data_IF_333047102791
#
_entry.id   IF_333047102791
#
_cell.length_a   1.000
_cell.length_b   1.000
_cell.length_c   1.000
_cell.angle_alpha   90.00
_cell.angle_beta   90.00
_cell.angle_gamma   90.00
#
_symmetry.space_group_name_H-M   'P 1'
#
loop_
_entity.id
_entity.type
_entity.pdbx_description
1 polymer ?
#
# COMPACT_ATOMS: atom_id res chain seq x y z
N UNK A 1 1.34 7.41 27.61
CA UNK A 1 2.09 5.89 27.11
C UNK A 1 2.79 6.74 26.04
N UNK A 2 3.08 8.21 25.99
CA UNK A 2 4.05 8.88 25.06
C UNK A 2 5.65 8.76 24.91
N UNK A 3 5.59 9.01 26.03
CA UNK A 3 7.66 9.26 26.54
C UNK A 3 8.02 8.06 25.98
N UNK A 4 8.53 6.97 25.96
CA UNK A 4 9.10 5.84 25.17
C UNK A 4 9.31 6.09 23.67
N UNK A 5 8.23 6.59 22.85
CA UNK A 5 8.51 6.61 21.95
C UNK A 5 9.45 8.12 21.11
N UNK A 6 9.68 8.46 21.87
CA UNK A 6 10.63 10.06 21.41
C UNK A 6 11.39 9.65 21.83
N UNK A 7 11.96 8.44 22.38
CA UNK A 7 13.64 8.03 23.27
C UNK A 7 14.31 7.43 21.78
N UNK A 8 13.74 6.60 21.63
CA UNK A 8 14.25 5.73 20.24
C UNK A 8 14.56 6.44 19.03
N UNK A 9 13.45 7.44 18.62
CA UNK A 9 13.79 8.32 17.41
C UNK A 9 14.53 8.92 17.84
N UNK A 10 14.67 9.76 18.73
CA UNK A 10 16.25 10.68 19.38
C UNK A 10 17.83 10.36 19.17
N UNK A 11 17.34 8.75 19.61
CA UNK A 11 18.91 8.05 19.62
C UNK A 11 19.34 7.94 18.58
N UNK A 12 18.71 7.61 17.75
CA UNK A 12 18.89 7.04 16.16
C UNK A 12 19.59 8.20 15.49
N UNK A 13 18.86 9.47 15.94
CA UNK A 13 19.44 10.73 15.26
C UNK A 13 20.87 11.77 15.23
N UNK A 14 21.73 10.70 16.29
CA UNK A 14 23.24 11.04 17.09
C UNK A 14 24.03 10.26 16.22
N UNK A 15 23.62 8.95 15.17
CA UNK A 15 24.59 8.33 14.62
C UNK A 15 24.70 8.40 13.06
N UNK A 16 22.99 8.61 12.45
CA UNK A 16 22.91 8.00 11.01
C UNK A 16 22.71 9.72 10.58
N UNK A 17 22.94 10.25 9.69
CA UNK A 17 22.26 11.48 8.77
C UNK A 17 21.12 11.32 8.55
N UNK A 18 20.94 12.61 8.45
CA UNK A 18 19.25 12.56 7.96
C UNK A 18 18.73 12.09 6.76
N UNK A 19 19.27 11.95 5.58
CA UNK A 19 19.52 11.24 4.05
C UNK A 19 19.48 9.57 4.71
N UNK A 20 20.65 9.28 5.41
CA UNK A 20 20.38 7.85 5.50
C UNK A 20 19.68 7.46 6.04
N UNK A 21 18.71 8.26 6.94
CA UNK A 21 17.64 7.82 7.83
C UNK A 21 16.45 7.70 6.84
N UNK A 22 15.84 8.12 5.92
CA UNK A 22 15.27 8.44 4.90
C UNK A 22 15.34 6.90 4.67
N UNK A 23 16.44 6.66 3.56
CA UNK A 23 16.59 5.64 2.91
C UNK A 23 16.42 4.77 3.72
N UNK A 24 16.94 4.23 4.86
CA UNK A 24 16.52 2.97 6.12
C UNK A 24 15.11 3.02 6.08
N UNK A 25 14.19 4.19 6.32
CA UNK A 25 13.17 4.14 6.72
C UNK A 25 12.54 3.50 5.41
N UNK A 26 12.90 3.91 4.06
CA UNK A 26 11.95 3.67 2.59
C UNK A 26 12.30 2.28 2.79
N UNK A 27 13.76 1.49 3.36
CA UNK A 27 13.71 0.44 2.79
C UNK A 27 13.24 -0.77 4.34
N UNK A 28 13.49 -0.17 5.15
CA UNK A 28 12.25 -1.03 6.51
C UNK A 28 10.50 -0.75 6.55
N UNK A 29 10.09 -0.01 5.37
CA UNK A 29 8.51 0.19 4.73
C UNK A 29 8.65 -0.51 4.17
N UNK A 30 8.99 -0.71 3.66
CA UNK A 30 9.18 -1.97 2.17
C UNK A 30 9.28 -3.35 2.19
N UNK A 31 10.19 -3.54 3.61
CA UNK A 31 10.52 -5.16 4.08
C UNK A 31 9.51 -5.37 5.11
N UNK A 32 8.60 -4.39 5.76
CA UNK A 32 7.09 -4.93 6.28
C UNK A 32 6.25 -6.01 5.19
N UNK A 33 6.66 -5.81 4.26
CA UNK A 33 5.69 -6.37 2.52
C UNK A 33 6.53 -7.19 2.05
N UNK A 34 8.06 -7.75 2.90
CA UNK A 34 9.35 -8.10 2.43
C UNK A 34 9.22 -8.09 0.73
N UNK A 35 9.59 -7.18 0.55
CA UNK A 35 9.90 -6.42 -0.96
C UNK A 35 10.96 -5.43 -1.07
N UNK A 36 12.09 -6.28 -1.28
CA UNK A 36 13.21 -5.63 -1.39
C UNK A 36 13.02 -5.06 -2.86
N UNK A 37 13.52 -3.30 -2.31
CA UNK A 37 13.90 -2.21 -3.51
C UNK A 37 15.04 -2.49 -4.37
N UNK A 38 14.69 -2.09 -5.93
CA UNK A 38 15.83 -0.99 -6.94
C UNK A 38 16.08 -0.37 -6.53
N UNK A 39 17.13 0.38 -7.41
CA UNK A 39 17.50 1.50 -7.02
C UNK A 39 16.47 2.55 -7.18
N UNK A 40 16.13 2.87 -8.08
CA UNK A 40 15.10 3.81 -8.88
C UNK A 40 13.82 3.77 -7.74
N UNK A 41 13.15 2.43 -7.32
CA UNK A 41 12.04 2.28 -6.58
C UNK A 41 12.20 3.15 -5.41
N UNK A 42 13.97 3.03 -4.89
CA UNK A 42 13.94 4.02 -3.28
C UNK A 42 13.85 5.26 -3.57
N UNK A 43 14.64 5.68 -4.97
CA UNK A 43 14.47 7.11 -5.35
C UNK A 43 12.88 7.27 -5.48
N UNK A 44 12.50 6.60 -5.90
CA UNK A 44 10.77 6.80 -5.98
C UNK A 44 9.78 7.23 -4.54
N UNK A 45 10.26 6.35 -3.51
CA UNK A 45 9.54 6.22 -2.57
C UNK A 45 10.49 7.15 -1.55
N UNK A 46 11.33 7.61 -1.08
CA UNK A 46 12.15 8.54 -0.55
C UNK A 46 11.25 10.08 0.36
N UNK A 47 10.71 9.97 0.82
CA UNK A 47 10.68 11.01 1.55
C UNK A 47 11.01 12.49 1.44
N UNK A 48 12.23 12.24 0.84
CA UNK A 48 12.54 14.07 0.55
C UNK A 48 13.19 13.96 -0.77
N UNK A 49 13.74 14.80 -1.02
CA UNK A 49 13.91 14.94 -2.91
C UNK A 49 15.02 14.59 -3.06
N UNK A 50 15.63 13.53 -4.13
CA UNK A 50 17.15 13.12 -4.43
C UNK A 50 17.08 12.48 -6.03
N UNK A 51 18.28 12.92 -6.26
CA UNK A 51 18.42 12.18 -7.40
C UNK A 51 19.25 10.33 -7.32
N UNK A 52 18.89 9.94 -8.40
CA UNK A 52 19.49 8.57 -7.93
C UNK A 52 21.51 8.10 -7.98
N UNK A 53 21.62 9.59 -8.30
CA UNK A 53 23.45 9.23 -7.87
C UNK A 53 23.66 9.37 -6.24
N UNK A 54 22.88 10.66 -5.45
CA UNK A 54 22.99 10.89 -4.30
C UNK A 54 22.27 9.06 -3.81
N UNK A 55 21.57 8.58 -3.76
CA UNK A 55 20.80 7.65 -3.42
C UNK A 55 21.57 6.25 -3.24
N UNK A 56 22.41 6.23 -5.03
CA UNK A 56 23.27 5.30 -4.98
C UNK A 56 24.56 5.63 -3.87
N UNK A 57 24.83 6.74 -3.67
CA UNK A 57 26.06 7.15 -2.94
C UNK A 57 25.93 6.63 -1.73
N UNK A 58 25.00 7.39 -1.21
CA UNK A 58 24.22 6.95 0.28
C UNK A 58 24.16 5.73 0.66
N UNK A 59 23.38 4.79 -0.41
CA UNK A 59 23.44 3.19 -0.19
C UNK A 59 24.75 2.70 -0.02
N UNK A 60 25.71 2.81 -0.99
CA UNK A 60 27.52 2.49 -0.27
C UNK A 60 27.37 2.96 1.16
N UNK A 61 27.54 4.04 1.80
CA UNK A 61 27.81 4.42 2.78
C UNK A 61 26.85 3.51 3.88
N UNK A 62 26.06 2.96 3.61
CA UNK A 62 25.40 2.75 4.95
C UNK A 62 25.99 1.12 5.18
N UNK A 63 27.13 0.72 4.98
CA UNK A 63 27.69 -0.92 4.90
C UNK A 63 26.65 -1.35 5.28
N UNK A 64 27.31 -2.22 6.89
CA UNK A 64 26.55 -3.21 7.46
C UNK A 64 24.73 -3.28 7.46
N UNK A 65 24.53 -1.86 7.50
CA UNK A 65 23.13 -1.58 7.80
C UNK A 65 22.19 -2.03 6.26
N UNK A 66 22.70 -2.12 5.62
CA UNK A 66 21.69 -2.25 4.23
C UNK A 66 23.11 -3.52 3.20
N UNK A 67 21.73 -4.49 3.16
CA UNK A 67 22.17 -5.87 1.67
C UNK A 67 21.81 -5.40 0.28
N UNK A 68 22.58 -5.97 -0.56
CA UNK A 68 22.62 -5.80 -1.97
C UNK A 68 22.52 -7.15 -2.25
N UNK A 69 21.80 -7.62 -3.03
CA UNK A 69 21.75 -8.56 -3.77
C UNK A 69 20.98 -8.67 -5.04
N UNK A 70 21.28 -8.74 -6.43
CA UNK A 70 20.69 -8.82 -7.84
C UNK A 70 20.03 -7.90 -7.83
N UNK A 71 20.64 -6.41 -7.65
CA UNK A 71 20.31 -5.07 -8.11
C UNK A 71 19.04 -5.05 -7.11
N UNK A 72 18.61 -5.69 -6.06
CA UNK A 72 18.13 -5.27 -4.82
C UNK A 72 18.59 -4.68 -3.62
N UNK A 73 17.92 -4.02 -3.13
CA UNK A 73 18.46 -3.37 -1.48
C UNK A 73 17.45 -3.70 -0.86
N UNK A 74 18.31 -4.45 0.56
CA UNK A 74 17.18 -4.57 1.21
C UNK A 74 17.75 -4.79 3.24
N UNK A 75 17.25 -4.44 3.97
CA UNK A 75 17.93 -4.45 5.40
C UNK A 75 18.39 -5.63 5.35
N UNK A 76 19.95 -5.51 6.29
CA UNK A 76 20.91 -6.42 6.38
C UNK A 76 20.04 -7.53 7.45
N UNK A 77 20.32 -8.59 6.74
CA UNK A 77 20.20 -10.31 7.19
C UNK A 77 18.47 -10.57 6.57
N UNK A 78 18.17 -9.58 5.58
CA UNK A 78 17.07 -10.19 4.49
C UNK A 78 17.35 -10.40 3.92
N UNK A 79 17.86 -11.09 3.27
CA UNK A 79 18.46 -11.27 1.64
C UNK A 79 17.50 -12.99 1.14
N UNK A 80 16.71 -13.38 2.17
CA UNK A 80 15.90 -14.29 1.60
C UNK A 80 14.49 -14.27 0.56
N UNK A 81 14.29 -12.58 1.24
CA UNK A 81 13.39 -11.69 0.57
C UNK A 81 13.26 -11.36 -1.01
N UNK A 82 14.50 -11.43 -1.12
CA UNK A 82 14.90 -11.42 -2.79
C UNK A 82 14.41 -12.43 -4.09
N UNK A 83 14.69 -13.39 -3.08
CA UNK A 83 13.79 -14.92 -3.74
C UNK A 83 12.67 -14.43 -3.64
N UNK A 84 11.72 -14.22 -2.79
CA UNK A 84 10.62 -13.68 -2.29
C UNK A 84 10.04 -13.37 -3.64
N UNK A 85 10.64 -11.85 -3.80
CA UNK A 85 10.23 -10.66 -4.51
C UNK A 85 10.15 -11.38 -6.09
N UNK A 86 11.40 -11.90 -6.54
CA UNK A 86 11.53 -12.96 -7.75
C UNK A 86 9.85 -13.63 -8.11
N UNK A 87 10.21 -14.38 -7.28
CA UNK A 87 8.68 -15.72 -7.42
C UNK A 87 7.83 -15.07 -7.32
N UNK A 88 7.39 -14.03 -6.48
CA UNK A 88 6.69 -13.07 -6.35
C UNK A 88 6.04 -11.87 -7.76
N UNK A 89 6.93 -11.73 -8.04
CA UNK A 89 6.97 -10.92 -9.31
C UNK A 89 6.80 -11.38 -10.89
N UNK A 90 7.43 -12.48 -10.93
CA UNK A 90 7.12 -13.72 -11.94
C UNK A 90 5.57 -14.23 -12.02
N UNK A 91 5.39 -14.47 -10.79
CA UNK A 91 4.16 -14.97 -10.47
C UNK A 91 3.00 -13.43 -11.12
N UNK A 92 2.90 -12.66 -10.65
CA UNK A 92 1.95 -11.45 -10.94
C UNK A 92 2.20 -11.05 -11.99
N UNK A 93 3.49 -10.90 -12.71
CA UNK A 93 3.33 -10.71 -14.51
C UNK A 93 2.29 -11.40 -15.23
N UNK A 94 2.12 -13.20 -14.81
CA UNK A 94 1.23 -13.97 -15.34
C UNK A 94 -0.36 -13.59 -15.08
N UNK A 95 -0.26 -12.87 -14.27
CA UNK A 95 -1.85 -12.78 -14.07
C UNK A 95 -2.15 -10.70 -14.42
N UNK A 96 -1.28 -9.93 -14.55
CA UNK A 96 -1.24 -8.53 -14.98
C UNK A 96 -1.73 -8.62 -15.87
N UNK A 97 -2.02 -9.29 -17.26
CA UNK A 97 -2.51 -9.21 -18.22
C UNK A 97 -4.15 -9.63 -18.28
N UNK A 98 -4.66 -10.63 -17.53
CA UNK A 98 -5.97 -10.86 -17.09
C UNK A 98 -6.40 -9.62 -16.05
N UNK A 99 -5.78 -9.43 -15.27
CA UNK A 99 -6.48 -8.03 -14.39
C UNK A 99 -6.48 -7.21 -14.83
N UNK A 100 -5.72 -6.70 -16.10
CA UNK A 100 -6.29 -5.09 -16.79
C UNK A 100 -7.16 -5.80 -17.75
N UNK A 101 -7.62 -6.64 -18.58
CA UNK A 101 -8.61 -7.02 -19.01
C UNK A 101 -10.34 -6.72 -18.30
N UNK A 102 -10.03 -7.57 -17.14
CA UNK A 102 -11.07 -7.58 -16.04
C UNK A 102 -11.40 -5.89 -15.02
N UNK A 103 -10.19 -4.94 -15.36
CA UNK A 103 -10.01 -3.71 -15.30
C UNK A 103 -11.08 -3.06 -16.06
N UNK A 104 -10.75 -3.44 -17.47
CA UNK A 104 -11.40 -3.03 -18.40
C UNK A 104 -12.88 -2.82 -18.45
N UNK A 105 -13.30 -4.37 -18.29
CA UNK A 105 -15.15 -4.97 -18.63
C UNK A 105 -15.48 -4.38 -16.85
N UNK A 106 -14.38 -3.95 -16.11
CA UNK A 106 -15.27 -3.07 -14.77
C UNK A 106 -15.38 -1.68 -15.78
N UNK A 107 -14.53 -0.80 -15.95
CA UNK A 107 -14.90 0.22 -16.68
C UNK A 107 -16.15 0.60 -17.40
N UNK A 108 -15.91 -0.64 -17.99
CA UNK A 108 -17.67 -0.60 -19.00
C UNK A 108 -18.79 -0.93 -18.27
N UNK A 109 -18.72 -1.27 -17.26
CA UNK A 109 -20.25 -1.55 -16.09
C UNK A 109 -20.69 0.31 -16.14
N UNK A 110 -22.06 0.28 -16.12
CA UNK A 110 -23.11 1.61 -15.63
C UNK A 110 -22.39 1.92 -14.26
N UNK A 111 -21.99 3.38 -14.59
CA UNK A 111 -21.89 4.33 -13.33
C UNK A 111 -20.37 4.52 -12.64
N UNK A 112 -19.57 3.37 -13.60
CA UNK A 112 -17.91 3.27 -13.39
C UNK A 112 -17.29 4.48 -13.82
N UNK A 113 -16.45 5.51 -13.88
CA UNK A 113 -15.71 6.17 -14.49
C UNK A 113 -14.21 6.19 -14.60
N UNK A 114 -13.29 5.56 -13.33
CA UNK A 114 -12.38 5.23 -13.44
C UNK A 114 -12.46 3.48 -12.76
N UNK A 115 -11.34 3.12 -13.43
CA UNK A 115 -10.56 2.02 -12.52
C UNK A 115 -9.04 1.80 -12.55
N UNK A 116 -8.95 1.30 -11.36
CA UNK A 116 -7.05 1.07 -11.35
C UNK A 116 -7.10 0.28 -10.36
N UNK A 117 -6.02 -0.72 -10.86
CA UNK A 117 -5.47 -1.94 -10.13
C UNK A 117 -4.89 -1.13 -9.01
N UNK A 118 -5.11 -2.29 -7.61
CA UNK A 118 -4.51 -1.87 -6.44
C UNK A 118 -3.61 -2.70 -5.63
N UNK A 119 -3.60 -2.87 -4.71
CA UNK A 119 -2.86 -3.80 -3.71
C UNK A 119 -1.45 -4.36 -4.49
N UNK A 120 -1.51 -5.74 -4.22
CA UNK A 120 0.12 -6.43 -4.13
C UNK A 120 0.10 -7.07 -5.14
N UNK A 121 -0.99 -6.90 -6.29
CA UNK A 121 -0.75 -7.14 -8.10
C UNK A 121 0.32 -6.11 -8.48
N UNK A 122 -0.37 -4.83 -7.95
CA UNK A 122 -0.41 -3.48 -8.84
C UNK A 122 1.09 -2.79 -8.45
N UNK A 123 1.82 -3.42 -7.58
CA UNK A 123 3.23 -3.32 -7.44
C UNK A 123 3.97 -4.80 -7.49
N UNK A 124 3.53 -5.52 -8.31
CA UNK A 124 4.29 -6.56 -8.95
C UNK A 124 4.76 -8.00 -7.70
N UNK A 125 4.19 -7.86 -6.21
CA UNK A 125 4.06 -8.32 -5.04
C UNK A 125 3.33 -9.55 -4.65
N UNK A 126 2.39 -10.20 -5.64
CA UNK A 126 0.81 -11.00 -5.31
C UNK A 126 1.33 -11.86 -4.78
N UNK A 127 0.86 -12.88 -3.66
CA UNK A 127 0.98 -14.08 -3.24
C UNK A 127 0.02 -15.10 -4.56
N UNK A 128 -0.02 -16.49 -4.25
CA UNK A 128 -0.72 -16.71 -5.10
C UNK A 128 -1.91 -16.64 -5.63
N UNK A 129 -2.70 -16.84 -4.06
CA UNK A 129 -3.89 -17.09 -3.66
C UNK A 129 -4.65 -15.18 -3.46
N UNK A 130 -3.57 -14.37 -3.97
CA UNK A 130 -4.45 -12.97 -3.65
C UNK A 130 -5.15 -12.54 -4.72
N UNK A 131 -6.30 -12.04 -4.37
CA UNK A 131 -7.55 -11.12 -5.11
C UNK A 131 -6.87 -10.10 -5.77
N UNK A 132 -7.50 -9.62 -6.84
CA UNK A 132 -7.35 -8.76 -7.95
C UNK A 132 -7.95 -7.85 -7.50
N UNK A 133 -7.18 -6.66 -6.59
CA UNK A 133 -7.73 -5.56 -6.41
C UNK A 133 -7.56 -4.37 -7.01
N UNK A 134 -9.08 -3.82 -6.54
CA UNK A 134 -9.81 -2.62 -7.73
C UNK A 134 -10.25 -1.19 -6.94
N UNK A 135 -9.45 -0.12 -7.11
CA UNK A 135 -10.23 0.87 -7.22
C UNK A 135 -11.12 1.41 -7.91
N UNK A 136 -12.67 2.06 -7.79
CA UNK A 136 -13.31 2.49 -8.39
C UNK A 136 -13.92 3.71 -8.14
N UNK A 137 -14.03 4.47 -9.65
CA UNK A 137 -14.24 5.98 -9.11
C UNK A 137 -15.99 5.87 -10.09
N UNK A 138 -16.84 6.25 -9.23
CA UNK A 138 -18.01 6.44 -9.88
C UNK A 138 -18.73 7.68 -10.36
N UNK A 139 -19.81 7.80 -11.13
CA UNK A 139 -20.85 9.06 -10.80
C UNK A 139 -21.23 9.52 -9.69
N UNK A 140 -21.46 10.52 -9.14
CA UNK A 140 -22.21 10.74 -7.82
C UNK A 140 -23.26 10.18 -7.61
N UNK A 141 -23.41 9.81 -6.43
CA UNK A 141 -24.87 8.95 -5.72
C UNK A 141 -25.13 7.84 -6.92
N UNK A 142 -24.15 7.03 -7.18
CA UNK A 142 -23.91 5.56 -7.68
C UNK A 142 -22.73 4.57 -7.00
N UNK A 143 -22.67 5.00 -6.21
CA UNK A 143 -21.18 4.12 -5.66
C UNK A 143 -21.91 2.40 -5.27
N UNK A 144 -23.21 2.20 -4.56
CA UNK A 144 -23.29 1.39 -4.37
C UNK A 144 -24.09 0.55 -5.31
N UNK A 145 -24.41 1.33 -6.32
CA UNK A 145 -25.41 0.55 -7.87
C UNK A 145 -23.76 0.27 -8.55
N UNK A 146 -22.94 0.72 -8.54
CA UNK A 146 -21.60 0.42 -9.33
C UNK A 146 -20.89 -0.55 -8.34
N UNK A 147 -21.25 -0.47 -7.34
CA UNK A 147 -20.24 -1.85 -6.23
C UNK A 147 -21.05 -2.91 -6.93
N UNK A 148 -22.32 -3.03 -6.79
CA UNK A 148 -23.68 -4.24 -6.79
C UNK A 148 -23.52 -4.59 -8.11
N UNK A 149 -23.16 -3.89 -9.38
CA UNK A 149 -22.65 -4.48 -10.42
C UNK A 149 -21.13 -5.09 -10.85
N UNK A 150 -20.52 -4.46 -10.22
CA UNK A 150 -18.86 -5.50 -9.42
C UNK A 150 -18.93 -6.57 -8.86
N UNK A 151 -19.65 -6.37 -8.32
CA UNK A 151 -20.05 -7.82 -7.27
C UNK A 151 -20.62 -8.92 -7.81
N UNK A 152 -21.16 -8.93 -9.25
CA UNK A 152 -21.95 -10.02 -10.20
C UNK A 152 -21.13 -10.01 -11.04
N UNK A 153 -19.97 -9.25 -11.52
CA UNK A 153 -19.03 -9.54 -12.35
C UNK A 153 -17.76 -10.29 -11.61
N UNK A 154 -17.84 -10.00 -10.43
CA UNK A 154 -17.35 -10.67 -9.46
C UNK A 154 -17.78 -12.81 -9.27
N UNK A 155 -18.88 -12.52 -9.30
CA UNK A 155 -19.76 -13.70 -9.44
C UNK A 155 -19.11 -14.70 -10.54
N UNK A 156 -19.53 -14.12 -11.38
CA UNK A 156 -18.77 -14.98 -13.25
C UNK A 156 -17.27 -14.83 -13.00
N UNK A 157 -16.17 -14.10 -12.57
CA UNK A 157 -14.86 -14.79 -12.61
C UNK A 157 -14.58 -15.27 -11.43
N UNK A 158 -14.98 -15.93 -10.47
CA UNK A 158 -14.87 -16.73 -9.52
C UNK A 158 -15.57 -17.94 -9.97
N UNK A 159 -16.26 -18.32 -11.25
CA UNK A 159 -16.51 -19.35 -11.79
C UNK A 159 -15.42 -19.95 -12.80
N UNK A 160 -14.01 -18.71 -13.11
CA UNK A 160 -13.40 -18.80 -13.54
C UNK A 160 -11.70 -19.06 -13.11
N UNK A 161 -12.02 -18.87 -11.44
CA UNK A 161 -11.08 -19.15 -10.64
C UNK A 161 -10.34 -17.79 -10.06
N UNK A 162 -11.21 -16.86 -10.67
CA UNK A 162 -10.44 -15.24 -9.88
C UNK A 162 -11.51 -14.86 -9.30
N UNK A 163 -10.90 -14.04 -7.91
CA UNK A 163 -11.35 -13.18 -6.94
C UNK A 163 -11.15 -11.54 -7.44
N UNK A 164 -12.21 -11.34 -7.62
CA UNK A 164 -12.06 -9.28 -7.56
C UNK A 164 -12.42 -8.69 -6.26
N UNK A 165 -12.05 -7.97 -6.13
CA UNK A 165 -11.93 -7.22 -4.68
C UNK A 165 -11.90 -5.45 -5.02
N UNK A 166 -13.19 -5.17 -5.44
CA UNK A 166 -13.38 -3.77 -5.17
C UNK A 166 -13.33 -3.25 -4.01
N UNK A 167 -12.32 -3.11 -3.14
CA UNK A 167 -11.74 -2.83 -2.00
C UNK A 167 -12.11 -1.27 -1.50
N UNK A 168 -11.94 -0.52 -2.77
CA UNK A 168 -12.35 1.03 -2.65
C UNK A 168 -13.08 1.50 -3.69
N UNK A 169 -14.34 1.98 -3.34
CA UNK A 169 -14.84 2.61 -4.40
C UNK A 169 -15.37 4.13 -3.67
N UNK A 170 -15.16 5.08 -4.51
CA UNK A 170 -15.75 6.56 -4.40
C UNK A 170 -16.25 7.41 -5.57
N UNK A 171 -17.07 8.28 -5.22
CA UNK A 171 -17.76 9.08 -5.92
C UNK A 171 -16.95 9.93 -6.52
N UNK A 172 -16.66 10.74 -7.96
CA UNK A 172 -16.19 11.62 -8.43
C UNK A 172 -16.52 13.07 -7.11
N UNK A 173 -17.50 12.78 -6.22
CA UNK A 173 -17.53 13.88 -5.07
C UNK A 173 -16.24 13.72 -4.02
N UNK A 174 -15.98 12.59 -4.29
CA UNK A 174 -14.91 12.01 -2.90
C UNK A 174 -13.42 11.83 -3.28
N UNK A 175 -12.94 12.62 -4.19
CA UNK A 175 -11.15 12.37 -4.97
C UNK A 175 -10.57 12.76 -3.87
N UNK A 176 -10.99 13.66 -3.25
CA UNK A 176 -10.00 13.57 -2.05
C UNK A 176 -9.84 13.24 -0.78
N UNK A 177 -8.69 12.79 -0.78
CA UNK A 177 -8.51 11.54 0.66
C UNK A 177 -8.40 12.09 1.68
N UNK A 178 -9.15 12.60 3.18
CA UNK A 178 -9.22 13.01 3.98
C UNK A 178 -7.95 12.43 5.27
N UNK A 179 -7.17 11.51 4.95
CA UNK A 179 -6.06 10.61 5.73
C UNK A 179 -5.01 11.14 4.89
N UNK A 180 -3.83 12.13 5.67
CA UNK A 180 -2.91 12.16 4.65
C UNK A 180 -1.53 11.80 5.30
N UNK A 181 -1.07 10.73 5.27
CA UNK A 181 0.25 10.06 5.73
C UNK A 181 0.82 9.51 4.47
N UNK A 182 2.30 8.62 4.96
CA UNK A 182 2.77 7.69 3.95
C UNK A 182 2.21 6.56 3.51
N UNK A 183 1.06 5.96 4.20
CA UNK A 183 0.63 5.13 3.91
C UNK A 183 -0.39 4.99 3.04
N UNK A 184 -1.35 6.07 3.00
CA UNK A 184 -2.26 6.57 1.71
C UNK A 184 -1.47 7.51 0.74
N UNK A 185 -0.77 7.87 0.78
CA UNK A 185 0.38 8.33 -0.18
C UNK A 185 1.13 7.33 -1.16
N UNK A 186 1.49 6.22 -0.76
CA UNK A 186 2.12 5.21 -1.16
C UNK A 186 0.70 4.48 -2.16
N UNK A 187 -0.58 4.19 -1.48
CA UNK A 187 -1.09 3.88 -2.02
C UNK A 187 -1.91 4.09 -3.72
N UNK A 188 -2.02 5.54 -3.12
CA UNK A 188 -2.40 6.42 -4.47
C UNK A 188 -1.13 6.14 -5.58
N UNK A 189 -0.10 6.26 -5.00
CA UNK A 189 0.91 6.32 -6.35
C UNK A 189 1.72 4.70 -6.76
N UNK A 190 1.02 3.95 -6.25
CA UNK A 190 1.01 2.77 -6.37
C UNK A 190 -0.04 2.09 -7.20
N UNK A 191 -1.08 2.61 -7.54
CA UNK A 191 -1.94 2.13 -8.52
C UNK A 191 -1.61 2.14 -9.80
N UNK A 192 -2.36 1.12 -10.53
CA UNK A 192 -2.08 1.17 -12.30
C UNK A 192 -2.96 1.60 -12.86
N UNK A 193 -3.70 2.61 -13.35
CA UNK A 193 -5.00 3.39 -13.96
C UNK A 193 -5.25 2.56 -15.28
N UNK A 194 -6.65 2.15 -15.56
CA UNK A 194 -6.53 1.16 -16.43
C UNK A 194 -7.80 1.56 -17.34
N UNK A 195 -8.64 2.52 -16.64
CA UNK A 195 -10.08 3.47 -17.35
C UNK A 195 -10.13 4.34 -16.63
N UNK A 196 -10.53 5.72 -17.18
CA UNK A 196 -10.77 6.72 -17.16
C UNK A 196 -9.93 7.67 -16.69
N UNK A 197 -8.43 7.61 -17.43
CA UNK A 197 -7.45 9.24 -17.07
C UNK A 197 -7.55 10.24 -16.57
N UNK A 198 -8.64 10.75 -17.34
CA UNK A 198 -9.24 12.15 -17.13
C UNK A 198 -9.57 12.52 -15.53
N UNK A 199 -10.35 11.21 -15.00
CA UNK A 199 -10.83 11.10 -13.76
C UNK A 199 -9.43 10.74 -12.61
N UNK A 200 -8.44 9.82 -13.38
CA UNK A 200 -7.13 9.75 -12.29
C UNK A 200 -6.48 10.84 -12.16
N UNK A 201 -6.89 11.68 -13.63
CA UNK A 201 -5.37 12.91 -12.99
C UNK A 201 -6.32 13.87 -11.81
N UNK A 202 -7.88 13.91 -12.03
CA UNK A 202 -8.05 14.80 -10.91
C UNK A 202 -7.95 14.50 -9.90
N UNK A 203 -7.84 12.23 -9.70
CA UNK A 203 -7.82 11.89 -8.03
C UNK A 203 -6.53 12.30 -8.11
N UNK A 204 -5.44 12.57 -8.74
CA UNK A 204 -3.84 13.14 -8.24
C UNK A 204 -4.11 15.15 -7.95
N UNK A 205 -4.71 15.60 -8.50
CA UNK A 205 -5.21 16.69 -8.63
C UNK A 205 -5.38 17.17 -6.97
N UNK A 206 -6.24 16.10 -6.97
CA UNK A 206 -7.25 16.49 -5.56
C UNK A 206 -6.59 15.89 -4.41
N UNK A 207 -5.21 15.73 -4.54
CA UNK A 207 -4.29 14.68 -3.50
C UNK A 207 -2.98 15.29 -3.21
N UNK A 208 -2.48 16.86 -4.13
CA UNK A 208 -1.23 17.59 -4.34
C UNK A 208 -0.75 17.05 -2.68
N UNK A 209 -0.92 17.05 -1.19
CA UNK A 209 -0.52 16.38 -0.35
C UNK A 209 0.54 15.57 -0.42
N UNK A 210 0.47 14.94 -1.44
CA UNK A 210 1.17 13.73 -1.33
C UNK A 210 2.50 13.72 -1.77
N UNK A 211 2.48 14.95 -2.22
CA UNK A 211 3.66 15.21 -2.50
C UNK A 211 4.98 15.81 -1.49
N UNK A 212 4.23 15.99 -0.10
CA UNK A 212 5.13 16.08 0.85
C UNK A 212 5.64 15.16 1.30
N UNK A 213 5.26 13.41 1.06
CA UNK A 213 5.72 11.81 1.78
C UNK A 213 6.21 11.74 0.64
N UNK A 214 6.10 11.90 -0.73
CA UNK A 214 6.86 11.05 -2.04
C UNK A 214 7.44 12.38 -2.98
N UNK A 215 8.14 13.22 -2.89
CA UNK A 215 8.17 13.64 -3.53
C UNK A 215 9.17 13.91 -5.16
N UNK A 216 9.78 12.39 -5.17
CA UNK A 216 10.51 12.10 -6.33
C UNK A 216 9.32 11.34 -7.27
N UNK A 217 7.88 10.97 -6.91
CA UNK A 217 6.75 10.13 -7.51
C UNK A 217 6.52 11.46 -9.24
N UNK A 218 7.19 10.54 -9.88
CA UNK A 218 6.72 11.46 -11.13
C UNK A 218 5.48 10.55 -11.93
N UNK A 219 4.83 12.14 -12.18
CA UNK A 219 3.64 11.55 -12.77
C UNK A 219 3.31 10.74 -14.02
N UNK A 220 2.45 9.70 -14.31
CA UNK A 220 1.95 8.49 -15.28
C UNK A 220 1.33 9.62 -16.09
N UNK A 221 1.93 9.97 -17.51
CA UNK A 221 1.29 10.66 -18.62
C UNK A 221 0.70 9.71 -19.60
N UNK A 222 0.96 8.66 -19.47
CA UNK A 222 -0.05 7.84 -21.02
C UNK A 222 -1.14 8.09 -20.76
N UNK A 223 -2.34 7.83 -21.92
CA UNK A 223 -3.36 8.29 -22.07
C UNK A 223 -3.71 7.07 -22.90
N UNK A 224 -4.45 6.17 -22.56
CA UNK A 224 -5.32 5.26 -23.02
C UNK A 224 -6.91 5.99 -23.11
N UNK A 225 -7.18 5.94 -24.29
CA UNK A 225 -8.44 6.56 -24.82
C UNK A 225 -9.64 4.96 -24.42
N UNK A 226 -10.55 5.25 -23.83
CA UNK A 226 -11.64 4.54 -23.41
C UNK A 226 -12.63 4.86 -24.75
N UNK A 227 -12.72 3.99 -25.88
CA UNK A 227 -14.06 4.21 -27.00
C UNK A 227 -15.97 3.25 -26.46
N UNK A 228 -15.71 3.07 -24.96
CA UNK A 228 -16.90 2.48 -24.34
C UNK A 228 -17.85 3.11 -24.06
N UNK A 229 -18.05 3.99 -24.47
CA UNK A 229 -19.03 5.63 -23.16
C UNK A 229 -20.21 5.47 -24.24
N UNK A 230 -20.85 4.33 -25.19
CA UNK A 230 -21.86 4.76 -25.80
C UNK A 230 -22.70 3.47 -25.32
N UNK A 231 -22.25 2.41 -25.19
CA UNK A 231 -22.72 1.26 -24.45
C UNK A 231 -23.06 1.36 -22.92
N UNK A 232 -22.49 2.41 -22.11
CA UNK A 232 -22.77 2.01 -20.59
C UNK A 232 -23.70 3.46 -20.56
N UNK A 233 -23.43 3.83 -21.43
CA UNK A 233 -24.89 5.37 -21.71
C UNK A 233 -26.14 4.96 -21.38
N UNK A 234 -26.40 3.42 -22.29
CA UNK A 234 -27.50 3.13 -22.38
C UNK A 234 -28.21 2.24 -21.58
N UNK A 235 -27.39 1.58 -20.86
CA UNK A 235 -26.94 0.76 -19.62
C UNK A 235 -27.34 1.86 -18.50
N UNK A 236 -27.28 3.45 -18.09
CA UNK A 236 -27.26 3.84 -17.16
C UNK A 236 -28.53 4.34 -17.35
N UNK A 237 -29.64 4.71 -18.43
CA UNK A 237 -30.66 5.61 -18.60
C UNK A 237 -31.41 4.72 -18.07
N UNK A 238 -31.77 4.22 -17.50
CA UNK A 238 -32.86 3.46 -16.59
C UNK A 238 -32.92 3.59 -15.26
N UNK A 239 -31.91 3.48 -14.70
CA UNK A 239 -31.45 4.06 -13.19
C UNK A 239 -30.52 5.40 -12.96
N UNK A 240 -30.83 6.38 -14.13
CA UNK A 240 -30.68 7.17 -13.79
C UNK A 240 -31.52 8.63 -12.98
N UNK A 241 -32.89 8.21 -12.63
CA UNK A 241 -33.91 9.02 -12.23
C UNK A 241 -34.39 8.34 -10.89
N UNK A 242 -35.28 8.77 -10.83
CA UNK A 242 -35.88 8.30 -9.25
C UNK A 242 -35.81 6.86 -8.18
N UNK A 243 -36.34 6.17 -9.23
CA UNK A 243 -36.36 4.78 -9.13
C UNK A 243 -34.58 4.03 -9.12
N UNK A 244 -33.38 5.01 -9.63
CA UNK A 244 -31.78 4.38 -9.07
C UNK A 244 -31.57 5.08 -8.12
N UNK A 245 -32.22 6.41 -7.91
CA UNK A 245 -32.01 6.67 -6.35
C UNK A 245 -32.44 5.99 -5.26
N UNK A 246 -33.88 5.55 -5.62
CA UNK A 246 -34.20 4.48 -4.66
C UNK A 246 -33.31 3.19 -3.99
N UNK A 247 -33.12 2.68 -5.45
CA UNK A 247 -31.88 1.40 -4.99
C UNK A 247 -30.87 1.52 -4.63
N UNK A 248 -30.42 2.86 -4.86
CA UNK A 248 -29.08 3.20 -4.23
C UNK A 248 -28.90 3.54 -2.70
N UNK A 249 -29.98 4.50 -2.48
CA UNK A 249 -30.37 4.46 -0.87
C UNK A 249 -30.48 2.98 -0.35
N UNK A 250 -31.56 2.36 -1.00
CA UNK A 250 -31.98 0.68 -0.44
C UNK A 250 -30.72 0.03 -0.22
N UNK A 251 -29.63 -0.46 -0.96
CA UNK A 251 -28.29 -1.15 -1.10
C UNK A 251 -27.64 -0.02 -0.27
N UNK A 252 -27.08 1.03 -0.25
CA UNK A 252 -26.21 1.60 1.14
C UNK A 252 -26.95 1.19 2.26
N UNK A 253 -28.31 1.25 2.50
CA UNK A 253 -28.71 1.05 4.06
C UNK A 253 -28.23 -0.60 4.31
N UNK A 254 -29.09 -1.26 3.23
CA UNK A 254 -28.76 -2.66 3.91
C UNK A 254 -27.40 -3.44 3.99
N UNK A 255 -26.61 -2.72 3.08
CA UNK A 255 -24.99 -3.10 2.80
C UNK A 255 -24.24 -2.93 4.11
N UNK A 256 -24.21 -1.16 4.43
CA UNK A 256 -24.25 -0.84 5.92
C UNK A 256 -24.56 -1.39 7.30
N UNK A 257 -25.81 -1.52 7.36
CA UNK A 257 -26.45 -2.67 8.21
C UNK A 257 -26.00 -4.13 8.59
N UNK A 258 -24.99 -4.68 6.83
CA UNK A 258 -24.94 -5.62 6.93
C UNK A 258 -23.05 -5.66 7.56
N UNK A 259 -22.41 -4.43 6.98
CA UNK A 259 -21.05 -4.59 7.73
C UNK A 259 -20.92 -4.00 9.07
N UNK A 260 -22.02 -2.94 9.82
CA UNK A 260 -21.42 -2.75 11.14
C UNK A 260 -21.34 -3.68 12.15
N UNK A 261 -21.92 -5.10 11.42
CA UNK A 261 -21.69 -6.64 12.24
C UNK A 261 -20.48 -6.94 12.31
N UNK A 262 -19.31 -6.98 11.09
CA UNK A 262 -18.66 -7.29 10.94
C UNK A 262 -17.48 -6.83 11.86
N UNK A 263 -16.51 -7.91 12.66
CA UNK A 263 -15.57 -7.35 13.53
C UNK A 263 -14.52 -6.56 12.53
N UNK A 264 -13.78 -5.39 13.07
CA UNK A 264 -13.29 -4.46 12.62
C UNK A 264 -13.98 -3.44 11.70
N UNK A 265 -14.93 -3.02 12.50
CA UNK A 265 -15.58 -1.69 11.47
C UNK A 265 -15.50 -0.74 12.42
N UNK A 266 -15.35 0.14 11.70
CA UNK A 266 -15.28 1.85 12.34
C UNK A 266 -14.15 2.37 12.36
N UNK A 267 -12.75 1.70 12.49
CA UNK A 267 -11.45 2.35 12.33
C UNK A 267 -10.89 2.44 11.28
N UNK A 268 -10.99 2.03 10.18
CA UNK A 268 -10.66 1.86 8.78
C UNK A 268 -11.38 1.45 7.54
N UNK A 269 -12.61 1.59 8.06
CA UNK A 269 -13.55 1.84 7.32
C UNK A 269 -14.62 2.85 6.87
N UNK A 270 -14.93 2.95 5.96
CA UNK A 270 -15.75 4.53 5.52
C UNK A 270 -16.97 4.07 4.70
N UNK A 271 -18.44 4.02 4.93
CA UNK A 271 -19.36 3.59 4.13
C UNK A 271 -20.56 5.02 4.48
N UNK A 272 -20.57 5.32 3.31
CA UNK A 272 -21.42 6.98 3.07
C UNK A 272 -22.14 7.03 1.65
N UNK A 273 -22.94 7.84 1.17
CA UNK A 273 -23.38 8.10 -0.09
C UNK A 273 -22.44 8.28 -1.02
N UNK A 274 -20.85 8.96 -0.80
CA UNK A 274 -19.84 8.65 -1.84
C UNK A 274 -18.90 8.06 -1.63
N UNK A 275 -18.43 7.01 -0.92
CA UNK A 275 -17.58 6.68 -0.29
C UNK A 275 -18.05 4.68 0.57
N UNK A 276 -17.52 3.36 -0.33
CA UNK A 276 -17.14 2.28 0.19
C UNK A 276 -16.07 2.45 0.19
N UNK A 277 -15.15 2.43 1.52
CA UNK A 277 -14.56 1.68 1.80
C UNK A 277 -13.87 0.49 2.74
N UNK A 278 -14.24 -1.01 3.10
CA UNK A 278 -14.02 -1.90 3.73
C UNK A 278 -12.87 -2.54 4.29
N UNK A 279 -11.75 -1.53 4.83
CA UNK A 279 -10.80 -1.67 5.57
C UNK A 279 -10.76 -2.92 6.52
N UNK A 280 -11.22 -4.00 6.71
CA UNK A 280 -11.47 -4.82 7.92
C UNK A 280 -10.62 -5.47 8.52
N UNK A 281 -9.32 -5.48 8.08
CA UNK A 281 -8.13 -6.05 8.38
C UNK A 281 -7.19 -5.19 8.84
N UNK A 282 -7.40 -3.85 9.19
CA UNK A 282 -6.77 -2.84 9.51
C UNK A 282 -5.09 -2.71 9.29
N UNK A 283 -5.09 -2.89 7.68
CA UNK A 283 -4.02 -3.23 6.85
C UNK A 283 -3.07 -1.96 7.11
N UNK A 284 -3.66 -0.24 7.28
CA UNK A 284 -2.62 0.89 7.64
C UNK A 284 -2.13 0.36 8.96
N UNK A 285 -3.37 0.25 10.04
CA UNK A 285 -2.99 -0.19 11.63
C UNK A 285 -1.68 -0.89 11.78
N UNK A 286 -1.53 -2.18 11.02
CA UNK A 286 -0.61 -3.01 11.11
C UNK A 286 0.54 -2.90 10.40
N UNK A 287 0.21 -2.32 9.31
CA UNK A 287 1.67 -1.26 8.82
C UNK A 287 2.56 -0.83 9.52
N UNK A 288 1.95 0.45 10.41
CA UNK A 288 2.16 0.98 11.26
C UNK A 288 3.09 0.73 12.22
N UNK A 289 2.05 -0.65 12.64
CA UNK A 289 2.91 -1.49 13.68
C UNK A 289 4.41 -2.39 13.18
N UNK A 290 4.20 -2.51 12.47
CA UNK A 290 4.89 -3.91 11.73
C UNK A 290 6.52 -2.30 11.28
N UNK A 291 6.27 -0.98 11.00
CA UNK A 291 6.68 -0.18 10.57
C UNK A 291 8.10 -0.15 11.89
N UNK A 292 7.02 0.43 12.95
CA UNK A 292 7.88 0.87 13.91
C UNK A 292 8.97 -0.43 14.64
N UNK A 293 8.45 -1.23 14.44
CA UNK A 293 9.19 -2.52 15.12
C UNK A 293 10.15 -2.44 14.19
N UNK A 294 10.44 -2.54 12.75
CA UNK A 294 11.48 -2.56 11.82
C UNK A 294 12.52 -1.00 12.51
N UNK A 295 11.98 -0.60 12.34
CA UNK A 295 12.82 0.74 12.62
C UNK A 295 13.41 0.92 14.24
N UNK A 296 12.71 0.35 15.03
CA UNK A 296 13.29 0.07 16.06
C UNK A 296 14.46 -0.73 16.36
N UNK A 297 14.35 -2.02 15.29
CA UNK A 297 16.02 -3.08 15.10
C UNK A 297 17.09 -2.43 14.24
N UNK A 298 16.36 -1.68 13.76
CA UNK A 298 17.55 -0.73 13.15
C UNK A 298 18.34 0.25 13.66
N UNK A 299 17.87 1.26 14.72
CA UNK A 299 17.29 1.83 15.89
C UNK A 299 19.06 1.15 17.14
N UNK A 300 18.77 -0.23 17.26
CA UNK A 300 19.70 -1.09 18.21
C UNK A 300 20.96 -1.47 17.40
N UNK A 301 20.71 -1.96 15.57
CA UNK A 301 22.15 -2.14 15.24
C UNK A 301 22.70 -0.89 14.92
N UNK A 302 22.28 0.53 14.66
CA UNK A 302 22.92 1.45 14.29
C UNK A 302 23.68 2.15 15.85
N UNK A 303 23.14 1.90 17.01
CA UNK A 303 24.45 1.70 18.20
C UNK A 303 25.67 1.18 17.74
N UNK A 304 26.61 2.10 18.24
CA UNK A 304 27.94 1.40 18.31
C UNK A 304 27.65 0.15 19.63
N UNK A 305 28.49 -0.89 19.38
CA UNK A 305 28.74 -1.82 20.83
C UNK A 305 29.23 -0.74 21.80
N UNK A 306 28.26 -0.38 23.02
CA UNK A 306 29.06 -0.40 24.57
C UNK A 306 29.07 -1.52 24.53
N UNK A 307 30.79 -1.62 25.06
CA UNK A 307 31.75 -2.26 25.29
C UNK A 307 31.08 -2.98 26.51
N UNK A 308 30.49 -4.58 26.66
CA UNK A 308 30.47 -4.82 27.70
C UNK A 308 31.09 -5.40 28.89
N UNK A 309 31.39 -4.30 29.67
CA UNK A 309 32.71 -4.49 30.78
C UNK A 309 32.85 -5.67 31.18
N UNK A 310 33.82 -6.07 30.93
CA UNK A 310 34.78 -7.54 30.71
C UNK A 310 34.74 -7.42 32.42
N UNK A 311 33.75 -7.68 33.38
CA UNK A 311 33.91 -7.21 34.90
C UNK A 311 33.23 -8.60 35.46
N UNK A 312 32.50 -9.52 34.80
CA UNK A 312 32.06 -10.89 35.36
C UNK A 312 33.04 -12.29 34.63
N UNK A 313 34.06 -12.44 34.83
CA UNK A 313 35.13 -13.33 34.92
C UNK A 313 35.89 -13.77 36.28
N UNK A 314 36.02 -13.36 37.50
CA UNK A 314 36.89 -13.41 38.71
C UNK A 314 36.13 -13.90 39.49
N UNK A 315 35.14 -14.61 39.46
CA UNK A 315 34.72 -15.36 40.91
C UNK A 315 33.96 -16.99 40.75
N UNK A 316 35.37 -17.52 39.89
CA UNK A 316 34.92 -18.91 40.34
C UNK A 316 36.68 -19.43 40.20
N UNK A 317 37.58 -19.08 41.78
CA UNK A 317 38.29 -20.29 41.97
C UNK A 317 38.54 -19.75 43.16
N UNK A 318 38.07 -20.48 44.11
CA UNK A 318 38.42 -20.59 45.67
C UNK A 318 38.34 -21.72 46.16
N UNK A 319 39.21 -22.84 46.28
CA UNK A 319 39.01 -24.45 46.77
C UNK A 319 38.68 -24.28 47.76
N UNK A 320 37.71 -25.41 48.07
CA UNK A 320 36.99 -26.20 49.13
C UNK A 320 38.27 -26.85 50.03
N UNK A 321 38.71 -26.21 51.21
CA UNK A 321 39.95 -26.96 51.60
C UNK A 321 38.78 -28.05 52.90
N UNK A 322 39.32 -29.36 52.65
CA UNK A 322 39.00 -30.38 53.54
C UNK A 322 39.32 -29.97 54.72
N UNK A 323 38.37 -30.43 55.89
CA UNK A 323 38.76 -30.90 57.01
C UNK A 323 37.36 -31.58 57.80
N UNK A 324 37.62 -32.69 58.24
CA UNK A 324 37.30 -33.46 59.61
C UNK A 324 35.67 -33.15 59.68
#
# INVERSE_FOLDING_TARGET
>A
MTEVHAGSIVLCNMFIGTFERAILETLAYSDVFEYPLRLDEICRYLPMRADIEQVSQTLNSLGELVGEQDDFYFLAGREKIVETRKQREAHSQKFMRRALQYGRILGALPFIRMVALTGSLAVLNSTKDADFDYMLVTTPNRVWTARAFALVFNRITRLFGHTLCPNLIVSENALAWSTHDLYSARELHQMVPITGMDVYRKLLGANEWTKEFLPNVKRTSEVSKTSEVLLRNILELPLRGKLGNRLERWEMKRKIARFSKQTGFGEETVFNVDVCQGNFDHHKKWTQEMLEKQLNVIARRAKPDEAIPSSMSEIASSPIGSSQ
#
